data_IF_160814366647
#
_entry.id   IF_160814366647
#
_cell.length_a   1.000
_cell.length_b   1.000
_cell.length_c   1.000
_cell.angle_alpha   90.00
_cell.angle_beta   90.00
_cell.angle_gamma   90.00
#
_symmetry.space_group_name_H-M   'P 1'
#
loop_
_entity.id
_entity.type
_entity.pdbx_description
1 polymer ?
#
# COMPACT_ATOMS: atom_id res chain seq x y z
N UNK A 1 5.50 -14.62 -43.85
CA UNK A 1 5.63 -13.47 -43.35
C UNK A 1 6.31 -13.85 -41.78
N UNK A 2 7.57 -14.76 -41.33
CA UNK A 2 7.73 -15.06 -40.07
C UNK A 2 8.55 -14.29 -39.42
N UNK A 3 7.40 -14.01 -38.16
CA UNK A 3 8.22 -13.15 -36.84
C UNK A 3 9.18 -13.92 -36.11
N UNK A 4 10.19 -13.73 -36.34
CA UNK A 4 11.40 -14.25 -35.43
C UNK A 4 11.07 -13.73 -33.99
N UNK A 5 10.35 -14.02 -33.03
CA UNK A 5 10.32 -13.51 -31.48
C UNK A 5 12.00 -14.37 -31.15
N UNK A 6 13.04 -13.98 -30.97
CA UNK A 6 13.74 -14.33 -30.16
C UNK A 6 14.22 -14.58 -28.64
N UNK A 7 13.28 -15.55 -27.88
CA UNK A 7 13.20 -16.46 -26.39
C UNK A 7 14.69 -15.66 -25.75
N UNK A 8 15.21 -15.07 -24.67
CA UNK A 8 16.18 -14.62 -23.91
C UNK A 8 15.85 -16.17 -23.11
N UNK A 9 17.11 -17.05 -23.19
CA UNK A 9 17.38 -18.04 -22.55
C UNK A 9 18.39 -17.90 -21.20
N UNK A 10 18.07 -16.52 -20.47
CA UNK A 10 19.05 -16.47 -19.75
C UNK A 10 18.31 -16.30 -18.24
N UNK A 11 19.27 -16.55 -16.63
CA UNK A 11 18.91 -17.29 -15.77
C UNK A 11 18.11 -15.03 -15.40
N UNK A 12 16.83 -15.31 -15.25
CA UNK A 12 16.38 -14.21 -14.24
C UNK A 12 17.17 -13.71 -12.96
N UNK A 13 18.06 -13.16 -12.96
CA UNK A 13 18.71 -12.56 -11.87
C UNK A 13 17.60 -11.46 -11.37
N UNK A 14 16.41 -11.51 -10.51
CA UNK A 14 15.94 -10.81 -10.51
C UNK A 14 17.44 -9.63 -9.19
N UNK A 15 17.32 -8.86 -9.80
CA UNK A 15 18.60 -7.94 -9.42
C UNK A 15 18.20 -7.07 -7.66
N UNK A 16 19.41 -7.53 -6.99
CA UNK A 16 19.20 -6.76 -5.80
C UNK A 16 18.57 -5.41 -5.48
N UNK A 17 17.49 -5.09 -6.44
CA UNK A 17 17.57 -3.75 -6.22
C UNK A 17 15.37 -3.21 -5.10
N UNK A 18 15.02 -4.70 -5.50
CA UNK A 18 13.52 -5.02 -4.68
C UNK A 18 13.64 -5.29 -2.92
N UNK A 19 15.24 -6.30 -2.97
CA UNK A 19 15.15 -6.19 -1.10
C UNK A 19 15.74 -4.85 -0.46
N UNK A 20 16.30 -4.47 -1.39
CA UNK A 20 16.85 -2.68 -0.36
C UNK A 20 15.85 -1.69 -0.33
N UNK A 21 14.49 -1.97 -1.01
CA UNK A 21 13.57 -1.07 -1.22
C UNK A 21 12.77 -1.02 0.16
N UNK A 22 12.66 -2.63 0.18
CA UNK A 22 11.75 -3.15 1.81
C UNK A 22 12.44 -2.50 2.95
N UNK A 23 13.75 -2.86 2.90
CA UNK A 23 14.37 -2.40 4.01
C UNK A 23 14.64 -0.56 4.12
N UNK A 24 14.27 -0.35 3.10
CA UNK A 24 14.83 1.52 3.69
C UNK A 24 13.10 2.13 3.55
N UNK A 25 12.51 1.66 3.41
CA UNK A 25 10.67 1.82 3.67
C UNK A 25 10.25 1.58 5.06
N UNK A 26 11.03 0.34 5.68
CA UNK A 26 10.86 -0.44 6.86
C UNK A 26 11.47 1.06 7.50
N UNK A 27 12.58 1.46 7.78
CA UNK A 27 13.50 2.70 8.41
C UNK A 27 12.54 3.73 8.22
N UNK A 28 12.06 4.14 7.55
CA UNK A 28 11.38 5.33 7.42
C UNK A 28 9.76 5.00 8.45
N UNK A 29 9.41 4.20 8.23
CA UNK A 29 8.30 3.41 9.31
C UNK A 29 8.48 3.86 10.43
N UNK A 30 9.49 3.53 10.99
CA UNK A 30 10.36 3.15 12.43
C UNK A 30 10.67 5.15 12.81
N UNK A 31 11.02 5.61 12.01
CA UNK A 31 10.91 7.30 12.04
C UNK A 31 10.02 7.97 12.10
N UNK A 32 8.62 7.56 11.53
CA UNK A 32 7.69 7.80 11.31
C UNK A 32 6.85 7.38 12.60
N UNK A 33 6.93 5.93 13.04
CA UNK A 33 6.60 6.02 14.64
C UNK A 33 7.05 6.76 16.21
N UNK A 34 8.48 7.22 16.11
CA UNK A 34 9.33 8.40 16.90
C UNK A 34 8.11 9.55 16.76
N UNK A 35 8.22 10.08 15.73
CA UNK A 35 7.60 11.01 15.29
C UNK A 35 6.14 11.14 15.87
N UNK A 36 5.29 10.14 15.71
CA UNK A 36 3.89 9.99 16.22
C UNK A 36 3.87 10.24 18.05
N UNK A 37 4.99 9.20 18.57
CA UNK A 37 5.25 8.72 19.90
C UNK A 37 5.66 10.53 20.81
N UNK A 38 5.93 11.44 19.77
CA UNK A 38 6.21 12.98 20.20
C UNK A 38 5.42 13.50 19.40
N UNK A 39 4.31 12.90 19.73
CA UNK A 39 3.12 13.73 19.00
C UNK A 39 3.05 14.77 17.83
N UNK A 40 4.09 14.88 17.05
CA UNK A 40 4.31 15.32 16.11
C UNK A 40 3.67 15.11 14.83
N UNK A 41 3.37 13.70 14.83
CA UNK A 41 2.42 13.26 12.95
C UNK A 41 1.35 12.65 14.36
N UNK A 42 0.41 13.07 13.69
CA UNK A 42 -1.31 12.31 14.25
C UNK A 42 -1.67 11.25 12.72
N UNK A 43 -2.71 10.55 13.57
CA UNK A 43 -3.32 9.81 12.57
C UNK A 43 -4.30 10.48 11.45
N UNK A 44 -4.25 10.04 9.94
CA UNK A 44 -5.08 10.47 9.10
C UNK A 44 -6.48 10.14 9.20
N UNK A 45 -6.83 8.71 10.29
CA UNK A 45 -8.16 8.06 9.79
C UNK A 45 -8.87 9.26 10.21
N UNK A 46 -9.98 9.06 9.62
CA UNK A 46 -11.54 9.87 9.76
C UNK A 46 -12.52 9.29 9.67
N UNK A 47 -12.54 7.53 9.22
CA UNK A 47 -13.45 6.76 9.51
C UNK A 47 -13.33 5.18 9.59
N UNK A 48 -13.98 4.85 10.52
CA UNK A 48 -13.69 3.04 10.49
C UNK A 48 -15.14 2.48 10.19
N UNK A 49 -14.95 1.95 8.83
CA UNK A 49 -15.95 1.59 7.97
C UNK A 49 -16.98 -0.19 8.46
N UNK A 50 -15.90 -0.67 9.74
CA UNK A 50 -16.82 -1.56 10.20
C UNK A 50 -15.50 -3.16 9.33
N UNK A 51 -15.96 -4.36 9.58
CA UNK A 51 -15.42 -5.44 9.41
C UNK A 51 -14.96 -5.48 7.98
N UNK A 52 -13.69 -5.99 7.85
CA UNK A 52 -13.32 -6.35 6.94
C UNK A 52 -13.77 -7.48 5.96
N UNK A 53 -15.01 -7.39 4.97
CA UNK A 53 -15.82 -7.76 4.36
C UNK A 53 -15.86 -7.62 3.34
N UNK A 54 -15.84 -7.98 2.29
CA UNK A 54 -16.74 -7.58 0.84
C UNK A 54 -17.88 -6.73 0.65
N UNK A 55 -18.44 -6.33 1.08
CA UNK A 55 -19.68 -5.33 1.30
C UNK A 55 -19.23 -4.05 1.88
N UNK A 56 -18.14 -4.22 2.49
CA UNK A 56 -17.94 -2.80 3.14
C UNK A 56 -16.66 -2.18 2.26
N UNK A 57 -15.69 -3.25 1.71
CA UNK A 57 -14.91 -3.10 0.61
C UNK A 57 -15.26 -2.06 -0.64
N UNK A 58 -16.26 -2.66 -1.59
CA UNK A 58 -17.20 -2.20 -2.31
C UNK A 58 -17.82 -0.82 -1.99
N UNK A 59 -18.31 -0.73 -0.84
CA UNK A 59 -18.71 0.55 -0.68
C UNK A 59 -17.51 1.93 -0.20
N UNK A 60 -16.75 1.52 0.56
CA UNK A 60 -15.70 2.41 0.76
C UNK A 60 -14.68 2.66 -0.54
N UNK A 61 -14.29 1.19 -1.47
CA UNK A 61 -14.02 1.53 -2.36
C UNK A 61 -14.86 2.85 -3.55
N UNK A 62 -15.69 2.63 -3.48
CA UNK A 62 -16.72 3.54 -4.52
C UNK A 62 -16.88 5.34 -4.26
N UNK A 63 -16.71 5.05 -2.28
CA UNK A 63 -16.41 6.76 -2.02
C UNK A 63 -14.86 7.09 -2.37
N UNK A 64 -14.06 6.18 -2.68
CA UNK A 64 -12.60 6.89 -2.85
C UNK A 64 -12.36 7.32 -4.19
N UNK A 65 -12.90 6.21 -5.27
CA UNK A 65 -13.17 6.64 -6.60
C UNK A 65 -13.94 7.97 -7.11
N UNK A 66 -15.31 8.30 -6.18
CA UNK A 66 -16.09 9.26 -6.11
C UNK A 66 -15.35 10.90 -6.01
N UNK A 67 -14.24 10.54 -5.32
CA UNK A 67 -13.30 12.06 -4.33
C UNK A 67 -13.37 12.51 -3.04
N UNK A 68 -14.92 11.58 -2.70
CA UNK A 68 -15.90 12.04 -1.49
C UNK A 68 -14.91 11.63 -0.08
N UNK A 69 -13.72 11.09 -0.12
CA UNK A 69 -13.17 10.53 0.85
C UNK A 69 -12.36 11.76 1.26
N UNK A 70 -11.96 11.80 2.81
CA UNK A 70 -11.20 13.26 3.35
C UNK A 70 -10.22 11.82 4.08
N UNK A 71 -8.79 12.11 4.08
CA UNK A 71 -8.21 11.17 5.03
C UNK A 71 -8.00 9.91 4.74
N UNK A 72 -8.27 9.08 5.90
CA UNK A 72 -8.29 7.33 5.58
C UNK A 72 -9.35 6.68 6.33
N UNK A 73 -10.32 5.80 5.29
CA UNK A 73 -10.97 5.14 5.95
C UNK A 73 -10.39 3.82 6.60
N UNK A 74 -11.12 2.86 7.49
CA UNK A 74 -10.37 1.71 8.22
C UNK A 74 -11.06 0.58 7.99
N UNK A 75 -10.98 -0.36 7.91
CA UNK A 75 -11.44 -1.47 8.23
C UNK A 75 -11.06 -2.33 9.14
N UNK A 76 -11.90 -2.91 10.14
CA UNK A 76 -10.82 -3.82 11.11
C UNK A 76 -11.90 -4.71 11.74
N UNK A 77 -11.53 -5.34 12.08
CA UNK A 77 -12.45 -6.97 12.99
C UNK A 77 -12.86 -7.86 11.84
N UNK A 78 -12.74 -9.43 12.11
CA UNK A 78 -12.93 -10.18 10.26
C UNK A 78 -14.04 -11.15 11.04
#
# INVERSE_FOLDING_TARGET
MSMHVTGYDGPIALPYAVKLGVTKQGKLLNEVTELVDAGRIRSAVTDVAGKIDAAILRRVHAQIENGTARGKIVLAGF
#
